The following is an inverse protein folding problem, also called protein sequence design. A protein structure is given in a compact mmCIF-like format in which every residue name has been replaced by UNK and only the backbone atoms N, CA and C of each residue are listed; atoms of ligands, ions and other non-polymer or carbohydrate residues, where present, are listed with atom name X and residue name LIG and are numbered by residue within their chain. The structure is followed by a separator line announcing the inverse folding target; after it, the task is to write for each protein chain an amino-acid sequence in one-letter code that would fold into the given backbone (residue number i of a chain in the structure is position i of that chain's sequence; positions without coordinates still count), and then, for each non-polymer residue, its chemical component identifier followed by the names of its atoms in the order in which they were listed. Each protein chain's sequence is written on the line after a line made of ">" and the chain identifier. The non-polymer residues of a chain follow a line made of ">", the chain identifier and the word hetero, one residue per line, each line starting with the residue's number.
data_IF_602305150368
#
_entry.id   IF_602305150368
#
_cell.length_a   1.000
_cell.length_b   1.000
_cell.length_c   1.000
_cell.angle_alpha   90.00
_cell.angle_beta   90.00
_cell.angle_gamma   90.00
#
_symmetry.space_group_name_H-M   'P 1'
#
loop_
_entity.id
_entity.type
_entity.pdbx_description
1 polymer ?
#
# COMPACT_ATOMS: atom_id res chain seq x y z
N UNK A 1 -2.99 8.59 0.30
CA UNK A 1 -3.58 7.16 -0.58
C UNK A 1 -4.87 7.71 -0.34
N UNK A 2 -5.85 7.09 -1.09
CA UNK A 2 -7.40 7.23 -0.50
C UNK A 2 -7.67 5.91 -1.30
N UNK A 3 -8.55 5.21 -0.52
CA UNK A 3 -9.41 3.91 -0.70
C UNK A 3 -10.88 5.06 -0.79
N UNK A 4 -11.34 5.00 -1.64
CA UNK A 4 -12.55 5.47 -2.52
C UNK A 4 -13.45 4.70 -2.19
N UNK A 5 -13.35 3.44 -2.81
CA UNK A 5 -14.12 2.81 -2.72
C UNK A 5 -13.58 1.05 -2.55
N UNK A 6 -13.90 0.07 -1.85
CA UNK A 6 -13.40 -1.30 -2.25
C UNK A 6 -14.17 -2.25 -1.05
N UNK A 7 -14.53 -3.31 -1.67
CA UNK A 7 -15.13 -4.42 -0.68
C UNK A 7 -14.77 -4.55 0.81
N UNK A 8 -15.05 -4.71 1.33
CA UNK A 8 -14.51 -4.54 2.98
C UNK A 8 -14.27 -6.04 3.10
N UNK A 9 -13.02 -6.33 2.73
CA UNK A 9 -12.74 -7.86 2.66
C UNK A 9 -11.34 -7.83 2.62
N UNK A 10 -10.60 -8.95 3.24
CA UNK A 10 -9.12 -9.38 2.53
C UNK A 10 -8.56 -9.48 1.08
N UNK A 11 -7.67 -8.92 0.63
CA UNK A 11 -6.92 -9.53 -0.87
C UNK A 11 -6.40 -8.58 -1.59
N UNK A 12 -7.21 -6.77 -1.37
CA UNK A 12 -6.95 -5.96 -1.87
C UNK A 12 -5.32 -5.84 -1.41
N UNK A 13 -3.94 -4.87 -2.00
CA UNK A 13 -3.36 -4.24 -1.54
C UNK A 13 -3.32 -2.60 -2.73
N UNK A 14 -3.34 -1.93 -1.72
CA UNK A 14 -2.81 -0.39 -2.67
C UNK A 14 -1.29 -0.29 -2.21
N UNK A 15 -0.30 -0.11 -3.18
CA UNK A 15 1.01 0.37 -2.63
C UNK A 15 1.83 0.91 -3.32
N UNK A 16 2.48 1.56 -3.10
CA UNK A 16 3.54 2.48 -3.33
C UNK A 16 4.99 2.21 -2.68
N UNK A 17 5.41 1.81 -3.59
CA UNK A 17 7.42 1.13 -3.93
C UNK A 17 7.99 2.76 -3.74
N UNK A 18 9.20 2.34 -3.00
CA UNK A 18 10.17 3.14 -2.76
C UNK A 18 11.80 2.21 -2.76
N UNK A 19 13.16 2.90 -3.35
CA UNK A 19 14.22 2.58 -2.81
C UNK A 19 15.01 3.71 -2.00
N UNK A 20 15.57 2.54 -1.46
CA UNK A 20 16.94 2.73 -0.62
C UNK A 20 17.98 3.20 -1.40
N UNK A 21 18.50 4.36 -1.45
CA UNK A 21 19.96 4.72 -1.72
C UNK A 21 21.08 3.61 -1.79
N UNK A 22 21.82 3.41 -2.42
CA UNK A 22 22.83 2.00 -2.17
C UNK A 22 22.11 0.72 -1.60
N UNK A 23 21.38 0.45 -1.97
CA UNK A 23 20.23 -0.70 -0.89
C UNK A 23 18.89 -0.84 -1.70
N UNK A 24 18.29 -1.60 -1.55
CA UNK A 24 17.07 -1.78 -1.98
C UNK A 24 15.99 -1.39 -1.66
N UNK A 25 14.48 -2.24 -2.08
CA UNK A 25 13.04 -1.99 -2.34
C UNK A 25 12.46 -1.84 -0.66
N UNK A 26 11.56 -1.13 -0.55
CA UNK A 26 10.76 -0.96 0.75
C UNK A 26 9.23 -0.70 -0.79
N UNK A 27 8.28 -1.03 0.71
CA UNK A 27 7.07 -0.56 0.48
C UNK A 27 6.53 0.18 1.38
N UNK A 28 5.15 0.63 0.97
CA UNK A 28 4.16 1.20 1.97
C UNK A 28 2.78 1.37 1.39
N UNK A 29 1.53 1.13 1.94
CA UNK A 29 0.45 1.01 1.11
C UNK A 29 -0.90 0.44 2.59
N UNK A 30 -1.70 0.65 2.07
CA UNK A 30 -3.03 0.21 2.83
C UNK A 30 -3.61 -0.87 2.05
N UNK A 31 -4.19 -1.64 2.68
CA UNK A 31 -5.19 -2.73 2.63
C UNK A 31 -7.05 -2.85 3.20
N UNK A 32 -7.66 -2.91 2.69
CA UNK A 32 -8.98 -3.13 3.08
C UNK A 32 -8.85 -4.40 4.03
N UNK A 33 -10.25 -4.09 4.98
CA UNK A 33 -9.98 -6.06 6.12
C UNK A 33 -11.49 -5.70 6.25
N UNK A 34 -12.15 -6.38 6.59
CA UNK A 34 -13.66 -6.84 7.19
C UNK A 34 -14.04 -5.54 8.49
N UNK A 35 -14.82 -5.48 8.46
CA UNK A 35 -15.59 -4.63 9.58
C UNK A 35 -15.38 -5.16 11.13
N UNK A 36 -15.23 -4.99 11.54
CA UNK A 36 -15.09 -4.95 12.95
C UNK A 36 -16.46 -4.21 13.78
N UNK A 37 -16.97 -4.34 14.64
CA UNK A 37 -18.69 -4.23 15.30
C UNK A 37 -19.60 -2.88 14.11
N UNK A 38 -19.05 -3.44 12.88
CA UNK A 38 -19.75 -2.24 12.14
C UNK A 38 -18.85 -1.41 11.58
N UNK A 39 -17.51 -1.10 12.09
CA UNK A 39 -16.52 -0.08 11.86
C UNK A 39 -15.81 -0.45 10.63
N UNK A 40 -15.03 0.07 10.21
CA UNK A 40 -14.61 0.20 9.14
C UNK A 40 -12.75 -0.19 9.42
N UNK A 41 -12.26 -1.33 8.96
CA UNK A 41 -10.85 -1.43 9.27
C UNK A 41 -10.00 -1.10 8.18
N UNK A 42 -8.71 -0.45 8.93
CA UNK A 42 -7.72 -0.26 7.48
C UNK A 42 -6.31 -0.86 8.23
N UNK A 43 -5.89 -1.78 7.11
CA UNK A 43 -4.70 -2.32 7.44
C UNK A 43 -3.55 -1.58 6.74
N UNK A 44 -2.36 -1.10 7.05
CA UNK A 44 -1.47 0.17 6.75
C UNK A 44 -0.18 -1.21 6.55
N UNK A 45 0.63 -1.22 5.53
CA UNK A 45 1.74 -2.21 5.54
C UNK A 45 2.99 -1.26 5.11
N UNK A 46 4.33 -1.48 5.92
CA UNK A 46 5.04 -1.08 5.62
C UNK A 46 6.47 -2.25 6.12
N UNK A 47 7.25 -2.06 4.96
CA UNK A 47 8.41 -3.03 5.03
C UNK A 47 9.23 -2.52 3.75
N UNK A 48 10.57 -3.50 4.18
CA UNK A 48 11.66 -3.31 3.83
C UNK A 48 12.34 -4.94 3.08
N UNK A 49 13.03 -4.77 1.89
CA UNK A 49 13.35 -6.10 1.15
C UNK A 49 15.03 -5.82 1.52
N UNK A 50 15.25 -5.23 1.95
CA UNK A 50 17.09 -5.01 2.12
C UNK A 50 17.00 -6.24 3.41
N UNK A 51 18.63 -7.24 2.81
CA UNK A 51 19.11 -8.26 3.75
C UNK A 51 19.65 -7.12 4.61
N UNK A 52 19.68 -7.91 5.73
CA UNK A 52 20.25 -7.17 7.28
C UNK A 52 19.42 -6.43 7.83
N UNK A 53 18.20 -5.80 7.42
CA UNK A 53 17.33 -4.60 7.81
C UNK A 53 16.98 -6.09 9.68
N UNK A 54 16.75 -5.35 10.73
CA UNK A 54 16.46 -5.61 12.09
C UNK A 54 15.20 -4.55 12.62
N UNK A 55 14.76 -5.39 13.32
CA UNK A 55 12.91 -4.27 14.05
C UNK A 55 13.42 -5.14 15.85
N UNK A 56 12.89 -3.93 16.38
CA UNK A 56 12.30 -4.23 18.14
C UNK A 56 11.04 -3.91 17.99
N UNK A 57 10.39 -3.83 16.72
CA UNK A 57 9.13 -2.87 16.93
C UNK A 57 8.25 -4.26 16.95
N UNK A 58 6.74 -4.15 18.17
CA UNK A 58 6.10 -5.04 18.16
C UNK A 58 5.01 -5.37 17.24
N UNK A 59 5.24 -4.35 15.95
CA UNK A 59 4.34 -4.47 14.46
C UNK A 59 5.33 -4.85 13.55
N UNK A 60 6.26 -5.27 13.73
CA UNK A 60 6.93 -6.02 12.59
C UNK A 60 7.83 -7.18 13.05
N UNK A 61 8.09 -7.81 11.58
CA UNK A 61 8.42 -9.38 11.90
C UNK A 61 9.96 -9.68 10.78
N UNK A 62 11.10 -10.12 10.99
CA UNK A 62 11.73 -10.05 10.19
C UNK A 62 11.05 -11.60 8.87
N UNK A 63 11.43 -11.12 7.44
CA UNK A 63 10.93 -11.92 6.75
C UNK A 63 10.10 -11.18 5.94
N UNK A 64 10.08 -9.86 4.73
CA UNK A 64 9.46 -9.77 4.17
C UNK A 64 9.10 -10.46 2.48
N UNK A 65 7.73 -10.78 2.31
CA UNK A 65 7.37 -11.72 2.08
C UNK A 65 7.95 -13.34 2.16
N UNK A 66 8.37 -13.80 2.81
CA UNK A 66 8.92 -14.68 3.10
C UNK A 66 10.62 -14.60 2.70
N UNK A 67 10.97 -13.46 2.19
CA UNK A 67 12.68 -13.44 1.65
C UNK A 67 13.20 -12.21 2.49
N UNK A 68 14.18 -11.85 1.89
CA UNK A 68 15.17 -10.75 2.95
C UNK A 68 14.44 -9.68 3.34
N UNK A 69 14.66 -9.28 4.71
CA UNK A 69 13.86 -8.07 5.74
C UNK A 69 12.71 -7.68 6.50
N UNK A 70 12.38 -7.33 6.71
CA UNK A 70 11.02 -7.11 7.58
C UNK A 70 10.35 -6.26 6.78
N UNK A 71 9.22 -6.91 7.68
CA UNK A 71 7.75 -6.32 7.36
C UNK A 71 6.78 -5.91 8.75
N UNK A 72 6.29 -5.07 8.54
CA UNK A 72 5.63 -4.44 9.49
C UNK A 72 3.97 -4.02 8.60
N UNK A 73 3.04 -4.36 10.13
CA UNK A 73 1.60 -3.71 9.60
C UNK A 73 1.10 -3.43 10.90
N UNK A 74 -0.19 -2.60 10.84
CA UNK A 74 -1.07 -2.34 12.29
C UNK A 74 -2.10 -1.99 11.25
N UNK A 75 -3.15 -2.58 12.06
CA UNK A 75 -4.45 -2.10 12.08
C UNK A 75 -5.74 -1.25 12.83
N UNK A 76 -6.15 -0.83 12.07
CA UNK A 76 -6.96 0.37 13.12
C UNK A 76 -8.21 0.83 12.61
N UNK A 77 -9.54 1.52 13.22
CA UNK A 77 -10.75 1.74 12.66
C UNK A 77 -10.79 2.87 11.62
N UNK A 78 -10.59 2.29 10.59
CA UNK A 78 -10.69 4.15 9.30
C UNK A 78 -11.65 4.40 8.65
N UNK A 79 -11.27 5.07 8.12
CA UNK A 79 -12.71 5.74 7.26
C UNK A 79 -12.48 5.66 5.54
N UNK A 80 -12.93 5.09 5.14
CA UNK A 80 -13.08 5.31 3.62
C UNK A 80 -12.98 6.71 2.87
N UNK A 81 -12.91 6.92 1.87
CA UNK A 81 -12.85 8.42 1.44
C UNK A 81 -12.19 9.43 2.04
N UNK A 82 -11.26 8.66 2.97
CA UNK A 82 -10.11 9.78 3.56
C UNK A 82 -8.75 10.01 2.89
N UNK A 83 -7.95 10.77 2.69
CA UNK A 83 -6.83 10.59 2.50
C UNK A 83 -6.31 10.73 3.46
N UNK A 84 -5.18 9.24 3.75
CA UNK A 84 -4.13 9.02 4.65
C UNK A 84 -2.34 9.52 3.62
N UNK A 85 -1.90 10.51 4.39
CA UNK A 85 -0.76 10.20 4.00
C UNK A 85 0.03 9.27 4.70
N UNK A 86 0.75 8.01 3.58
CA UNK A 86 1.69 7.25 4.18
C UNK A 86 3.02 7.96 4.49
N UNK A 87 3.33 8.24 5.40
CA UNK A 87 5.02 9.09 5.57
C UNK A 87 5.66 8.07 5.70
N UNK A 88 6.99 7.72 5.23
CA UNK A 88 8.19 7.02 5.41
C UNK A 88 9.53 7.94 6.00
N UNK A 89 9.73 7.58 6.56
CA UNK A 89 10.81 8.57 7.32
C UNK A 89 12.00 8.40 7.92
N UNK A 90 12.71 8.79 8.21
CA UNK A 90 14.55 8.07 9.11
C UNK A 90 14.15 9.70 9.81
N UNK A 91 14.90 9.37 11.04
CA UNK A 91 15.64 10.30 12.02
C UNK A 91 16.85 11.18 11.63
N UNK A 92 17.43 10.53 10.52
CA UNK A 92 18.63 10.90 9.88
C UNK A 92 19.40 9.81 10.42
N UNK A 93 19.36 8.52 10.91
CA UNK A 93 20.42 7.35 10.87
C UNK A 93 19.32 6.38 10.27
N UNK A 94 20.08 4.99 10.63
CA UNK A 94 19.38 3.67 10.13
C UNK A 94 17.86 3.74 10.58
N UNK A 95 17.27 4.50 11.32
CA UNK A 95 16.16 3.86 11.74
C UNK A 95 14.77 4.47 10.82
N UNK A 96 13.97 3.98 9.81
CA UNK A 96 12.98 4.30 9.52
C UNK A 96 11.71 4.03 9.99
N UNK A 97 10.72 4.08 10.32
CA UNK A 97 9.34 4.62 10.58
C UNK A 97 8.57 4.98 9.32
N UNK A 98 7.41 4.32 9.68
CA UNK A 98 6.28 4.09 8.76
C UNK A 98 4.91 4.84 9.53
N UNK A 99 4.52 5.78 8.81
CA UNK A 99 3.30 6.22 9.74
C UNK A 99 2.20 6.11 8.49
N UNK A 100 0.77 5.75 8.54
CA UNK A 100 -0.65 6.50 8.42
C UNK A 100 -0.99 7.51 8.92
N UNK A 101 -0.92 8.74 7.76
CA UNK A 101 -2.19 10.03 9.11
C UNK A 101 -3.33 10.41 7.95
N UNK A 102 -4.32 10.69 8.75
CA UNK A 102 -5.76 11.03 8.21
C UNK A 102 -5.45 12.42 8.08
N UNK A 103 -5.59 12.92 7.13
CA UNK A 103 -5.39 14.93 6.62
C UNK A 103 -6.57 14.85 7.25
N UNK A 104 -7.87 14.61 7.28
CA UNK A 104 -8.66 15.32 8.25
C UNK A 104 -8.79 15.77 9.43
N UNK A 105 -8.21 14.00 9.99
CA UNK A 105 -7.83 15.03 12.12
C UNK A 105 -6.49 15.07 12.24
N UNK A 106 -5.95 15.22 11.34
CA UNK A 106 -4.16 15.24 11.49
C UNK A 106 -3.97 13.77 12.60
N UNK A 107 -4.42 12.87 12.87
CA UNK A 107 -3.77 11.76 13.63
C UNK A 107 -3.12 10.75 13.07
N UNK A 108 -1.51 10.73 13.39
CA UNK A 108 -0.66 9.69 13.27
C UNK A 108 -0.70 8.32 13.71
N UNK A 109 -0.93 7.12 12.84
CA UNK A 109 -1.22 6.20 13.19
C UNK A 109 -0.01 5.16 13.10
N UNK A 110 0.77 4.94 13.87
CA UNK A 110 2.65 4.27 14.45
C UNK A 110 1.81 2.93 13.25
N UNK A 111 2.58 2.08 11.62
CA UNK A 111 2.76 1.04 11.59
C UNK A 111 3.57 0.13 11.69
N UNK A 112 4.67 0.80 12.07
CA UNK A 112 6.18 -0.02 12.38
C UNK A 112 7.62 0.58 11.99
N UNK A 113 8.68 0.24 12.71
CA UNK A 113 9.93 0.61 12.51
C UNK A 113 10.49 -0.56 12.23
N UNK A 114 11.81 -0.02 11.52
CA UNK A 114 12.81 -1.48 11.35
C UNK A 114 14.33 -0.31 10.83
N UNK A 115 15.20 -0.65 11.46
CA UNK A 115 16.83 -0.35 10.96
C UNK A 115 16.95 -0.98 9.96
N UNK A 116 17.86 -0.01 8.57
CA UNK A 116 18.55 -0.38 7.48
C UNK A 116 19.95 -0.71 8.04
N UNK A 117 20.48 -1.98 6.91
CA UNK A 117 22.25 -1.57 7.03
C UNK A 117 22.58 -0.25 6.91
N UNK A 118 23.93 0.22 7.73
CA UNK A 118 24.33 1.44 7.39
C UNK A 118 24.79 1.60 6.11
N UNK A 119 24.83 0.90 5.63
CA UNK A 119 25.48 1.23 3.68
C UNK A 119 24.19 2.02 3.26
N UNK A 120 23.01 2.07 3.82
CA UNK A 120 20.98 2.51 3.06
C UNK A 120 21.38 3.66 2.94
N UNK A 121 21.03 4.50 2.06
CA UNK A 121 20.82 6.13 2.18
C UNK A 121 19.46 6.60 2.15
N UNK A 122 19.31 7.73 1.51
CA UNK A 122 17.86 8.31 1.59
C UNK A 122 16.61 7.40 0.53
N UNK A 123 15.57 7.72 0.43
CA UNK A 123 14.86 6.96 -0.83
C UNK A 123 15.31 8.21 -2.11
N UNK A 124 15.38 7.01 -3.32
CA UNK A 124 15.52 7.72 -4.69
C UNK A 124 14.43 8.19 -4.83
N UNK A 125 14.46 9.19 -5.98
CA UNK A 125 13.57 9.98 -6.52
C UNK A 125 12.54 9.85 -7.77
N UNK A 126 12.82 8.37 -7.74
CA UNK A 126 11.00 7.86 -7.97
C UNK A 126 11.26 6.30 -7.62
N UNK A 127 9.96 5.65 -8.38
CA UNK A 127 9.88 4.16 -7.95
C UNK A 127 8.11 4.06 -8.40
N UNK A 128 7.83 2.99 -8.38
CA UNK A 128 6.65 2.33 -9.29
C UNK A 128 5.68 2.48 -7.66
N UNK A 129 4.71 2.47 -8.24
CA UNK A 129 3.39 1.73 -7.01
C UNK A 129 2.53 0.57 -7.86
N UNK A 130 1.64 -0.27 -7.43
CA UNK A 130 0.98 -1.29 -7.56
C UNK A 130 -0.03 -1.81 -6.94
N UNK A 131 -1.01 -2.05 -7.55
CA UNK A 131 -2.27 -2.40 -7.09
C UNK A 131 -2.86 -4.11 -7.23
N UNK A 132 -2.52 -4.86 -5.89
CA UNK A 132 -2.63 -6.29 -6.19
C UNK A 132 -3.64 -6.90 -5.23
N UNK A 133 -4.47 -8.08 -5.93
CA UNK A 133 -5.27 -8.90 -5.33
C UNK A 133 -4.23 -9.99 -5.04
N UNK A 134 -3.60 -9.87 -3.39
CA UNK A 134 -2.67 -11.00 -3.47
C UNK A 134 -3.16 -12.29 -2.78
N UNK A 135 -4.74 -12.59 -3.49
CA UNK A 135 -5.16 -14.44 -3.19
C UNK A 135 -4.24 -15.21 -4.05
N UNK A 136 -4.07 -14.31 -5.05
CA UNK A 136 -3.34 -15.18 -6.50
C UNK A 136 -1.87 -15.53 -5.63
N UNK A 137 -1.79 -15.07 -5.08
CA UNK A 137 0.18 -15.68 -4.77
C UNK A 137 -0.25 -16.50 -4.04
N UNK A 138 -1.44 -17.85 -3.38
CA UNK A 138 -1.39 -18.72 -3.32
C UNK A 138 -2.25 -19.74 -4.09
N UNK A 139 -2.05 -19.49 -5.94
CA UNK A 139 -2.49 -20.15 -6.76
C UNK A 139 -3.56 -19.32 -7.65
N UNK A 140 -3.63 -19.10 -8.73
CA UNK A 140 -4.41 -18.47 -9.27
C UNK A 140 -5.65 -19.37 -9.60
N UNK A 141 -7.07 -19.01 -9.01
CA UNK A 141 -8.27 -18.94 -8.81
C UNK A 141 -8.91 -19.76 -10.44
N UNK A 142 -9.33 -20.68 -10.34
CA UNK A 142 -10.11 -20.33 -12.27
C UNK A 142 -11.02 -19.16 -12.20
N UNK A 143 -10.87 -18.36 -13.37
CA UNK A 143 -11.98 -17.15 -13.89
C UNK A 143 -11.36 -16.22 -12.76
N UNK A 144 -10.25 -16.32 -12.20
CA UNK A 144 -10.10 -15.01 -11.26
C UNK A 144 -10.11 -13.17 -11.97
N UNK A 145 -9.41 -13.45 -12.97
CA UNK A 145 -10.08 -11.69 -13.96
C UNK A 145 -11.28 -11.78 -13.61
N UNK A 146 -12.30 -12.45 -14.10
CA UNK A 146 -14.07 -12.41 -14.47
C UNK A 146 -14.32 -11.64 -12.68
N UNK A 147 -13.23 -12.31 -11.40
CA UNK A 147 -14.03 -12.56 -10.17
C UNK A 147 -13.04 -11.76 -9.04
N UNK A 148 -12.46 -10.57 -9.61
CA UNK A 148 -11.51 -9.29 -8.84
C UNK A 148 -12.41 -8.51 -8.09
N UNK A 149 -12.50 -8.45 -6.86
CA UNK A 149 -13.30 -7.36 -5.93
C UNK A 149 -13.15 -6.03 -7.11
N UNK A 150 -14.61 -5.20 -6.68
CA UNK A 150 -14.30 -3.75 -7.22
C UNK A 150 -13.11 -3.15 -6.12
N UNK A 151 -12.48 -2.25 -6.97
CA UNK A 151 -12.11 -1.24 -6.14
C UNK A 151 -11.64 0.17 -6.76
N UNK A 152 -11.62 0.98 -6.31
CA UNK A 152 -11.32 2.62 -6.68
C UNK A 152 -10.56 3.35 -5.58
N UNK A 153 -9.54 3.50 -5.98
CA UNK A 153 -8.44 4.02 -5.10
C UNK A 153 -7.90 5.20 -6.11
N UNK A 154 -7.31 6.20 -5.11
CA UNK A 154 -6.75 7.37 -5.53
C UNK A 154 -5.15 7.43 -5.16
N UNK A 155 -4.09 7.32 -6.05
CA UNK A 155 -2.94 7.57 -5.51
C UNK A 155 -2.45 9.24 -5.90
N UNK A 156 -1.80 9.74 -4.61
CA UNK A 156 -1.46 11.17 -4.14
C UNK A 156 -0.29 11.07 -5.44
N UNK A 157 0.23 12.55 -5.54
CA UNK A 157 1.36 13.00 -5.53
C UNK A 157 2.46 13.30 -4.07
N UNK A 158 3.52 12.55 -4.35
CA UNK A 158 4.14 11.96 -2.88
C UNK A 158 4.80 13.23 -3.22
N UNK A 159 5.22 13.88 -1.99
CA UNK A 159 5.44 14.49 -1.01
C UNK A 159 6.76 14.70 -0.39
N UNK A 160 7.35 15.38 0.11
CA UNK A 160 8.84 15.34 0.91
C UNK A 160 8.79 17.14 1.56
N UNK A 161 9.46 16.98 2.79
CA UNK A 161 9.94 18.28 3.43
C UNK A 161 11.24 18.76 2.94
N UNK A 162 12.02 18.27 1.98
CA UNK A 162 12.92 19.04 0.56
C UNK A 162 11.73 20.42 0.09
N UNK A 163 12.53 21.41 0.60
CA UNK A 163 12.40 22.71 -0.34
C UNK A 163 12.79 22.53 -2.00
N UNK A 164 11.80 22.30 -2.12
CA UNK A 164 11.78 22.70 -4.04
C UNK A 164 11.61 21.15 -4.86
N UNK A 165 11.09 20.31 -4.02
CA UNK A 165 11.36 18.92 -4.72
C UNK A 165 9.80 18.87 -4.22
N UNK A 166 9.12 18.08 -5.88
CA UNK A 166 8.07 18.33 -6.25
C UNK A 166 7.64 17.10 -7.12
N UNK A 167 7.00 16.16 -6.28
CA UNK A 167 6.80 14.67 -6.93
C UNK A 167 5.11 14.67 -7.54
N UNK A 168 5.12 13.64 -8.64
CA UNK A 168 4.08 13.61 -9.63
C UNK A 168 3.88 12.13 -9.28
N UNK A 169 2.72 11.41 -9.52
CA UNK A 169 2.40 10.39 -9.56
C UNK A 169 2.13 9.97 -11.37
N UNK A 170 2.51 9.18 -11.84
CA UNK A 170 1.91 8.42 -13.27
C UNK A 170 0.86 7.70 -13.19
N UNK A 171 -0.08 8.17 -14.16
CA UNK A 171 -1.63 6.99 -14.56
C UNK A 171 -0.91 5.95 -14.55
N UNK A 172 -1.65 4.92 -13.66
CA UNK A 172 -1.70 3.21 -13.47
C UNK A 172 -1.93 2.67 -14.78
N UNK A 173 -1.14 1.29 -15.21
CA UNK A 173 -1.35 0.64 -16.69
C UNK A 173 -1.88 -0.63 -15.54
N UNK A 174 -2.94 -1.45 -16.89
CA UNK A 174 -2.63 -3.57 -16.13
C UNK A 174 -1.76 -3.76 -16.44
N UNK A 175 -1.30 -4.79 -15.72
CA UNK A 175 -0.30 -5.49 -15.65
C UNK A 175 -0.44 -6.90 -15.45
N UNK A 176 -0.06 -8.26 -15.98
CA UNK A 176 -0.08 -9.48 -16.00
C UNK A 176 -1.39 -10.23 -16.92
N UNK A 177 -1.82 -11.26 -16.49
CA UNK A 177 -2.97 -12.06 -17.40
C UNK A 177 -4.15 -11.52 -17.50
N UNK A 178 -4.78 -10.28 -16.81
CA UNK A 178 -6.30 -10.28 -16.69
C UNK A 178 -5.95 -8.46 -17.52
N UNK A 179 -4.95 -8.36 -18.39
CA UNK A 179 -4.98 -7.30 -19.32
C UNK A 179 -5.99 -7.53 -20.30
N UNK A 180 -7.09 -6.23 -19.70
CA UNK A 180 -7.96 -6.05 -20.38
C UNK A 180 -9.36 -6.45 -20.37
N UNK A 181 -9.17 -7.32 -19.20
CA UNK A 181 -10.21 -8.18 -18.19
C UNK A 181 -10.97 -7.90 -17.38
N UNK A 182 -10.38 -7.12 -17.11
CA UNK A 182 -11.12 -6.46 -15.37
C UNK A 182 -11.62 -5.15 -15.21
N UNK A 183 -12.50 -4.62 -16.50
CA UNK A 183 -12.83 -3.12 -16.36
C UNK A 183 -11.92 -1.92 -15.73
N UNK A 184 -10.41 -2.41 -15.97
CA UNK A 184 -9.87 -1.20 -15.68
C UNK A 184 -9.82 0.50 -15.91
N UNK A 185 -9.49 1.06 -15.48
CA UNK A 185 -10.09 2.80 -15.57
C UNK A 185 -8.73 3.44 -14.92
N UNK A 186 -7.74 4.49 -15.40
CA UNK A 186 -7.47 4.95 -14.89
C UNK A 186 -7.40 6.75 -15.48
N UNK A 187 -6.74 7.63 -14.40
CA UNK A 187 -7.47 8.66 -14.71
C UNK A 187 -6.46 10.21 -14.04
N UNK A 188 -6.36 11.07 -14.54
CA UNK A 188 -5.65 11.97 -13.53
C UNK A 188 -6.86 12.75 -12.61
N UNK A 189 -6.12 12.75 -11.49
CA UNK A 189 -7.53 13.72 -10.68
C UNK A 189 -6.55 14.85 -10.10
N UNK A 190 -6.39 15.82 -9.49
CA UNK A 190 -6.28 16.92 -8.66
C UNK A 190 -5.40 16.38 -7.87
N UNK A 191 -4.13 16.94 -8.02
CA UNK A 191 -2.81 15.96 -6.60
C UNK A 191 -2.57 14.77 -7.11
N UNK A 192 -3.00 13.80 -8.33
CA UNK A 192 -2.66 12.88 -8.01
C UNK A 192 -3.31 11.44 -9.34
N UNK A 193 -3.97 10.82 -9.26
CA UNK A 193 -4.34 9.87 -10.22
C UNK A 193 -5.29 8.78 -9.63
N UNK A 194 -6.64 8.54 -10.33
CA UNK A 194 -7.34 7.32 -9.63
C UNK A 194 -6.91 6.40 -10.48
N UNK A 195 -7.57 5.07 -9.80
CA UNK A 195 -7.27 4.27 -10.39
C UNK A 195 -8.56 3.51 -10.34
N UNK A 196 -9.34 2.28 -10.55
CA UNK A 196 -10.31 1.31 -10.42
C UNK A 196 -10.30 0.12 -11.13
N UNK A 197 -10.52 -0.60 -10.75
CA UNK A 197 -10.72 -2.04 -11.32
C UNK A 197 -12.11 -3.22 -10.99
N UNK A 198 -11.96 -4.09 -11.37
CA UNK A 198 -13.26 -5.03 -11.24
C UNK A 198 -14.40 -4.69 -11.55
N UNK A 199 -16.06 -5.46 -11.14
CA UNK A 199 -16.84 -4.75 -11.60
C UNK A 199 -17.93 -4.70 -10.32
N UNK A 200 -18.37 -3.66 -10.30
CA UNK A 200 -19.59 -3.24 -8.96
C UNK A 200 -20.29 -4.30 -9.62
N UNK A 201 -20.50 -5.23 -7.70
CA UNK A 201 -21.28 -5.79 -7.25
C UNK A 201 -21.54 -7.70 -7.76
N UNK A 202 -20.20 -7.90 -7.86
CA UNK A 202 -20.15 -9.39 -8.13
C UNK A 202 -19.72 -10.40 -6.79
N UNK A 203 -19.72 -9.17 -5.74
CA UNK A 203 -18.74 -10.29 -4.83
C UNK A 203 -19.96 -10.73 -3.43
N UNK A 204 -20.81 -9.84 -3.68
CA UNK A 204 -22.00 -10.14 -2.79
C UNK A 204 -22.37 -11.64 -2.55
N UNK A 205 -22.07 -13.05 -3.30
CA UNK A 205 -22.07 -14.30 -2.68
C UNK A 205 -21.53 -15.65 -3.03
N UNK A 206 -20.13 -15.29 -3.72
CA UNK A 206 -19.17 -16.45 -3.99
C UNK A 206 -18.43 -17.12 -3.31
N UNK A 207 -18.14 -16.46 -2.15
CA UNK A 207 -16.52 -16.99 -1.33
C UNK A 207 -17.09 -17.59 0.09
N UNK A 208 -18.20 -17.59 0.80
CA UNK A 208 -18.20 -18.29 2.02
C UNK A 208 -19.74 -18.93 1.64
N UNK A 209 -18.81 -20.05 1.59
CA UNK A 209 -19.73 -21.60 1.41
C UNK A 209 -18.67 -22.82 1.67
#
# INVERSE_FOLDING_TARGET
>A
MTIVEADHISGDYFAQQFTFLNSGLGYTGLQPRPDVNGATVLHGVFSSFVAGTQTTDPNCYLGADGGPGVSCSFQWIGVYNRTYNLEVKTNGSSLWVGTAIDTVTGTRTHIGSYTLPASAGGIQNNQLGFVEWYPWNGGKPPNHCANLPYQKTIFGNPTTTRAGSVGTQGASFEYGDCVGLVAFQAQPVAGGVQNNCGKVGLYENSYFQ
#
